data_IF_065248462288
#
_entry.id   IF_065248462288
#
_cell.length_a   1.000
_cell.length_b   1.000
_cell.length_c   1.000
_cell.angle_alpha   90.00
_cell.angle_beta   90.00
_cell.angle_gamma   90.00
#
_symmetry.space_group_name_H-M   'P 1'
#
loop_
_entity.id
_entity.type
_entity.pdbx_description
1 polymer ?
#
# COMPACT_ATOMS: atom_id res chain seq x y z
N UNK A 1 31.67 -23.85 -11.16
CA UNK A 1 31.22 -22.70 -11.12
C UNK A 1 29.94 -22.67 -10.69
N UNK A 2 28.93 -23.16 -9.20
CA UNK A 2 27.91 -22.67 -9.38
C UNK A 2 26.70 -21.86 -9.82
N UNK A 3 25.67 -21.71 -10.99
CA UNK A 3 25.08 -21.59 -11.17
C UNK A 3 24.04 -20.70 -9.82
N UNK A 4 24.24 -20.10 -9.45
CA UNK A 4 23.62 -19.62 -8.23
C UNK A 4 22.71 -18.71 -8.86
N UNK A 5 20.98 -19.05 -8.72
CA UNK A 5 19.81 -18.63 -8.78
C UNK A 5 19.66 -17.37 -8.47
N UNK A 6 20.19 -16.40 -8.83
CA UNK A 6 20.22 -14.76 -8.84
C UNK A 6 18.70 -13.86 -8.20
N UNK A 7 17.48 -14.75 -8.74
CA UNK A 7 16.32 -14.26 -9.20
C UNK A 7 15.90 -14.16 -7.47
N UNK A 8 14.99 -13.14 -7.90
CA UNK A 8 14.52 -12.48 -6.49
C UNK A 8 13.43 -13.82 -5.77
N UNK A 9 13.13 -13.77 -4.74
CA UNK A 9 12.69 -14.74 -4.07
C UNK A 9 11.83 -14.60 -2.58
N UNK A 10 12.10 -13.31 -2.66
CA UNK A 10 11.11 -12.65 -1.23
C UNK A 10 10.87 -10.80 -1.40
N UNK A 11 9.98 -10.69 -1.29
CA UNK A 11 9.74 -9.00 -1.28
C UNK A 11 9.06 -8.61 0.19
N UNK A 12 9.42 -7.86 0.93
CA UNK A 12 9.22 -7.04 1.70
C UNK A 12 8.49 -5.67 2.03
N UNK A 13 7.13 -5.57 1.90
CA UNK A 13 6.60 -3.77 0.73
C UNK A 13 6.43 -3.73 2.36
N UNK A 14 6.95 -2.06 2.75
CA UNK A 14 6.54 -1.21 3.23
C UNK A 14 5.47 -0.32 3.23
N UNK A 15 4.39 -0.41 3.75
CA UNK A 15 3.46 1.11 3.21
C UNK A 15 3.20 1.90 4.04
N UNK A 16 4.16 2.85 3.85
CA UNK A 16 3.80 4.28 5.21
C UNK A 16 2.83 5.28 4.66
N UNK A 17 2.72 5.38 3.71
CA UNK A 17 1.69 6.18 3.50
C UNK A 17 0.07 5.57 3.36
N UNK A 18 -0.89 6.80 3.49
CA UNK A 18 -2.02 6.76 3.24
C UNK A 18 -2.92 7.13 2.15
N UNK A 19 -2.23 8.16 1.15
CA UNK A 19 -2.32 8.10 0.30
C UNK A 19 -3.00 7.62 -1.03
N UNK A 20 -3.92 7.72 -1.91
CA UNK A 20 -4.81 6.29 -2.66
C UNK A 20 -3.65 6.32 -3.33
N UNK A 21 -2.91 6.82 -4.00
CA UNK A 21 -1.67 6.54 -5.23
C UNK A 21 -0.43 5.97 -4.41
N UNK A 22 0.23 5.93 -3.32
CA UNK A 22 0.59 5.11 -2.70
C UNK A 22 0.64 3.71 -2.06
N UNK A 23 -0.36 3.99 -1.78
CA UNK A 23 -1.14 2.15 -1.06
C UNK A 23 -1.48 1.57 -2.63
N UNK A 24 -1.76 1.57 -3.47
CA UNK A 24 -1.91 1.33 -5.04
C UNK A 24 -1.15 0.95 -5.14
N UNK A 25 0.52 1.70 -5.38
CA UNK A 25 1.93 1.61 -5.16
C UNK A 25 1.98 0.14 -4.59
N UNK A 26 1.77 0.25 -3.44
CA UNK A 26 2.41 -0.97 -2.39
C UNK A 26 1.54 -2.03 -3.23
N UNK A 27 0.08 -2.03 -3.15
CA UNK A 27 -0.71 -3.60 -3.69
C UNK A 27 -0.41 -3.77 -4.51
N UNK A 28 -0.11 -3.23 -5.81
CA UNK A 28 0.17 -3.38 -7.22
C UNK A 28 1.83 -4.08 -7.42
N UNK A 29 2.50 -3.91 -6.47
CA UNK A 29 4.05 -4.59 -6.21
C UNK A 29 3.58 -5.46 -5.56
N UNK A 30 2.80 -5.47 -4.63
CA UNK A 30 2.33 -7.10 -3.93
C UNK A 30 1.67 -8.03 -4.46
N UNK A 31 0.72 -7.84 -5.50
CA UNK A 31 0.08 -8.57 -5.94
C UNK A 31 0.60 -9.19 -7.53
N UNK A 32 1.82 -8.25 -8.31
CA UNK A 32 2.91 -8.55 -9.01
C UNK A 32 3.83 -9.56 -8.60
N UNK A 33 4.37 -9.28 -7.20
CA UNK A 33 5.35 -10.38 -6.94
C UNK A 33 4.53 -11.70 -6.79
N UNK A 34 3.29 -12.13 -5.50
CA UNK A 34 2.47 -13.43 -6.09
C UNK A 34 2.19 -14.18 -6.96
N UNK A 35 2.10 -13.89 -7.75
CA UNK A 35 1.93 -13.71 -9.19
C UNK A 35 2.94 -14.62 -10.08
N UNK A 36 4.11 -13.67 -9.51
CA UNK A 36 4.94 -14.10 -10.02
C UNK A 36 5.88 -15.03 -9.36
N UNK A 37 5.43 -15.59 -8.38
CA UNK A 37 5.88 -16.78 -7.55
C UNK A 37 6.70 -16.65 -6.40
N UNK A 38 7.08 -15.10 -6.42
CA UNK A 38 8.10 -14.37 -5.15
C UNK A 38 7.04 -14.08 -3.90
N UNK A 39 7.62 -14.77 -2.97
CA UNK A 39 7.07 -14.71 -1.38
C UNK A 39 6.75 -13.17 -1.37
N UNK A 40 5.69 -12.63 -0.73
CA UNK A 40 5.40 -11.04 -0.74
C UNK A 40 5.01 -10.92 0.67
N UNK A 41 5.58 -10.16 1.50
CA UNK A 41 5.33 -9.55 2.78
C UNK A 41 4.97 -8.11 2.56
N UNK A 42 3.49 -7.98 3.01
CA UNK A 42 3.40 -6.62 2.87
C UNK A 42 3.23 -5.96 4.63
N UNK A 43 3.42 -5.20 4.91
CA UNK A 43 3.85 -4.57 6.07
C UNK A 43 3.25 -3.12 6.66
N UNK A 44 2.25 -2.97 6.98
CA UNK A 44 1.92 -1.52 6.98
C UNK A 44 1.59 -0.71 8.34
N UNK A 45 2.02 0.89 8.32
CA UNK A 45 2.83 1.15 9.34
C UNK A 45 2.25 3.11 9.49
N UNK A 46 2.39 3.78 10.50
CA UNK A 46 2.00 4.93 10.31
C UNK A 46 0.48 5.00 9.44
N UNK A 47 0.76 6.30 8.64
CA UNK A 47 -0.46 6.73 8.13
C UNK A 47 -1.00 5.39 6.99
N UNK A 48 -0.26 4.43 6.62
CA UNK A 48 -0.50 3.20 5.59
C UNK A 48 -1.58 2.17 6.34
N UNK A 49 -1.57 2.48 7.73
CA UNK A 49 -2.89 1.68 8.57
C UNK A 49 -4.16 2.34 8.36
N UNK A 50 -4.17 3.11 7.43
CA UNK A 50 -5.97 3.87 6.86
C UNK A 50 -5.92 2.66 6.21
N UNK A 51 -5.12 2.20 4.83
CA UNK A 51 -5.34 1.08 3.70
C UNK A 51 -5.78 -0.41 4.21
N UNK A 52 -5.70 -0.57 5.79
CA UNK A 52 -6.27 -1.61 6.08
C UNK A 52 -7.02 -1.68 7.12
N UNK A 53 -7.66 -0.19 7.87
CA UNK A 53 -8.65 -0.25 8.44
C UNK A 53 -9.65 0.14 7.97
N UNK A 54 -10.58 -0.95 8.37
CA UNK A 54 -11.91 -1.36 7.48
C UNK A 54 -12.61 -0.10 7.22
N UNK A 55 -12.84 0.94 8.52
CA UNK A 55 -13.76 2.84 8.05
C UNK A 55 -13.24 3.20 7.01
N UNK A 56 -11.73 2.83 6.90
CA UNK A 56 -10.99 4.17 5.68
C UNK A 56 -10.56 3.55 4.37
N UNK A 57 -10.23 2.75 4.30
CA UNK A 57 -9.79 1.35 3.09
C UNK A 57 -10.13 1.85 2.34
N UNK A 58 -11.60 2.37 1.76
CA UNK A 58 -12.12 2.44 0.64
C UNK A 58 -12.55 3.50 0.52
N UNK A 59 -11.84 4.63 1.07
CA UNK A 59 -12.08 6.13 1.29
C UNK A 59 -10.48 7.13 1.12
N UNK A 60 -9.71 6.20 1.11
CA UNK A 60 -8.18 6.79 0.79
C UNK A 60 -8.23 7.70 0.09
N UNK A 61 -7.81 9.08 0.06
CA UNK A 61 -7.61 10.08 -0.44
C UNK A 61 -6.52 10.41 -1.26
N UNK A 62 -6.32 11.39 -2.50
CA UNK A 62 -5.25 11.70 -3.06
C UNK A 62 -4.90 13.12 -2.99
N UNK A 63 -3.69 13.19 -2.43
CA UNK A 63 -2.62 14.40 -1.68
C UNK A 63 -2.53 15.38 -2.62
N UNK A 64 -3.33 16.37 -2.33
CA UNK A 64 -3.32 17.50 -3.39
C UNK A 64 -2.52 19.05 -2.98
N UNK A 65 -2.74 18.58 -2.08
CA UNK A 65 -1.69 20.07 -0.97
C UNK A 65 0.19 19.26 -0.53
N UNK A 66 0.71 19.96 -0.81
CA UNK A 66 2.48 19.56 -0.69
C UNK A 66 2.97 18.30 -1.86
N UNK A 67 1.84 18.06 -2.89
CA UNK A 67 2.10 17.40 -3.98
C UNK A 67 2.30 18.03 -5.13
N UNK A 68 3.59 18.45 -5.89
CA UNK A 68 4.21 18.99 -7.02
C UNK A 68 4.40 18.35 -8.00
N UNK A 69 4.29 17.08 -7.97
CA UNK A 69 3.94 16.26 -9.12
C UNK A 69 2.87 16.02 -9.78
N UNK A 70 1.48 16.49 -9.14
CA UNK A 70 0.42 16.28 -9.77
C UNK A 70 0.13 17.27 -10.68
N UNK A 71 -0.37 16.73 -11.62
CA UNK A 71 -0.79 17.31 -13.17
C UNK A 71 -2.26 17.64 -13.36
N UNK A 72 -2.07 18.39 -14.23
CA UNK A 72 -3.97 18.45 -14.69
C UNK A 72 -3.71 17.39 -16.30
N UNK A 73 -4.66 17.51 -17.07
CA UNK A 73 -4.59 17.17 -18.43
C UNK A 73 -4.10 17.78 -18.97
N UNK A 74 -3.33 17.49 -20.02
CA UNK A 74 -2.27 17.91 -20.89
C UNK A 74 -1.38 18.57 -19.84
N UNK A 75 -0.50 17.81 -19.40
CA UNK A 75 0.48 18.13 -18.38
C UNK A 75 1.23 18.78 -18.11
N UNK A 76 -0.10 20.19 -17.70
CA UNK A 76 -0.03 21.45 -16.63
C UNK A 76 0.27 21.40 -15.44
N UNK A 77 0.75 21.63 -14.49
CA UNK A 77 1.41 21.67 -13.15
C UNK A 77 0.42 21.75 -12.77
N UNK A 78 -0.05 21.39 -11.53
CA UNK A 78 -1.09 21.60 -10.44
C UNK A 78 -0.68 22.76 -9.61
N UNK A 79 -1.31 24.00 -9.70
CA UNK A 79 -0.89 25.00 -8.96
C UNK A 79 -1.24 24.93 -7.30
N UNK A 80 -0.23 24.69 -6.42
CA UNK A 80 -0.11 24.28 -5.35
C UNK A 80 -1.27 25.34 -3.92
N UNK A 81 -1.45 26.21 -4.64
CA UNK A 81 -2.06 27.21 -4.34
C UNK A 81 -3.78 26.44 -4.39
N UNK A 82 -4.11 26.39 -5.45
CA UNK A 82 -5.42 25.09 -5.78
C UNK A 82 -5.88 24.15 -4.69
N UNK A 83 -4.87 23.26 -3.60
CA UNK A 83 -5.27 22.48 -3.39
C UNK A 83 -5.60 22.83 -2.16
N UNK A 84 -5.85 24.04 -1.90
CA UNK A 84 -6.41 24.59 -0.07
C UNK A 84 -7.63 24.53 -0.58
N UNK A 85 -8.50 24.94 -1.81
CA UNK A 85 -9.57 24.95 -2.18
C UNK A 85 -10.40 23.76 -1.85
N UNK A 86 -11.84 24.01 -1.01
CA UNK A 86 -12.31 23.26 -0.19
C UNK A 86 -13.07 22.14 -1.84
N UNK A 87 -12.96 20.74 -1.03
CA UNK A 87 -13.23 19.59 -1.89
C UNK A 87 -12.49 19.32 -3.14
N UNK A 88 -11.50 19.92 -3.43
CA UNK A 88 -10.48 19.69 -4.19
C UNK A 88 -9.67 18.41 -4.35
N UNK A 89 -9.36 17.92 -3.13
CA UNK A 89 -9.40 16.68 -2.64
C UNK A 89 -10.11 15.50 -3.07
N UNK A 90 -11.45 15.53 -2.50
CA UNK A 90 -12.96 15.01 -3.27
C UNK A 90 -12.31 14.42 -4.49
N UNK A 91 -12.43 15.57 -5.21
CA UNK A 91 -12.77 15.92 -7.03
C UNK A 91 -11.33 14.89 -7.41
N UNK A 92 -9.61 15.30 -7.08
CA UNK A 92 -8.86 14.37 -7.25
C UNK A 92 -8.67 13.07 -7.19
N UNK A 93 -9.72 12.68 -6.06
CA UNK A 93 -9.77 11.46 -5.53
C UNK A 93 -10.60 10.72 -6.51
N UNK A 94 -11.74 11.24 -6.55
CA UNK A 94 -12.45 10.35 -7.73
C UNK A 94 -12.45 10.26 -9.06
N UNK A 95 -11.47 11.62 -9.38
CA UNK A 95 -10.99 11.19 -11.27
C UNK A 95 -10.01 10.21 -10.93
N UNK A 96 -9.27 9.91 -9.67
CA UNK A 96 -7.96 9.01 -9.82
C UNK A 96 -8.86 7.55 -9.76
N UNK A 97 -9.44 7.64 -9.03
CA UNK A 97 -10.58 6.19 -8.36
C UNK A 97 -11.70 5.66 -9.79
N UNK A 98 -11.93 6.67 -10.78
CA UNK A 98 -12.67 6.70 -12.01
C UNK A 98 -11.40 6.20 -13.16
N UNK A 99 -9.96 6.80 -12.92
CA UNK A 99 -8.77 6.37 -13.81
C UNK A 99 -8.71 4.85 -13.47
N UNK A 100 -8.66 4.61 -12.45
CA UNK A 100 -8.03 3.08 -11.69
C UNK A 100 -9.43 2.07 -12.67
N UNK A 101 -10.46 2.50 -12.38
CA UNK A 101 -11.55 1.80 -12.86
C UNK A 101 -11.73 1.81 -14.23
N UNK A 102 -11.62 2.78 -14.78
CA UNK A 102 -11.37 2.55 -16.48
C UNK A 102 -10.01 1.73 -16.83
N UNK A 103 -9.36 1.23 -15.98
CA UNK A 103 -8.11 0.31 -16.44
C UNK A 103 -8.37 -0.80 -15.54
N UNK A 104 -9.61 -1.21 -15.29
CA UNK A 104 -9.83 -2.51 -14.24
C UNK A 104 -8.65 -2.95 -13.45
N UNK A 105 -7.99 -1.72 -12.90
CA UNK A 105 -7.70 -1.48 -11.27
C UNK A 105 -8.56 -2.04 -9.96
N UNK A 106 -8.73 -3.23 -9.64
CA UNK A 106 -9.70 -3.68 -8.66
C UNK A 106 -9.40 -2.89 -7.17
N UNK A 107 -10.54 -2.81 -6.65
CA UNK A 107 -10.38 -1.38 -5.15
C UNK A 107 -9.85 -2.40 -4.11
N UNK A 108 -8.97 -1.36 -3.36
CA UNK A 108 -8.20 -2.11 -1.80
C UNK A 108 -8.45 -3.33 -1.32
N UNK A 109 -9.24 -3.67 -0.75
CA UNK A 109 -10.28 -4.65 -0.42
C UNK A 109 -9.84 -5.86 -1.57
N UNK A 110 -10.18 -5.92 -2.70
CA UNK A 110 -10.12 -6.75 -3.65
C UNK A 110 -8.52 -7.24 -3.86
N UNK A 111 -7.81 -6.07 -3.66
CA UNK A 111 -6.10 -6.48 -3.67
C UNK A 111 -5.45 -7.11 -2.98
N UNK A 112 -6.16 -6.76 -1.66
CA UNK A 112 -5.42 -7.70 -0.39
C UNK A 112 -6.58 -9.09 -0.34
N UNK A 113 -7.37 -9.34 -1.09
CA UNK A 113 -8.10 -10.91 -0.76
C UNK A 113 -7.02 -11.34 -2.33
N UNK A 114 -6.83 -10.46 -3.23
CA UNK A 114 -5.90 -11.24 -4.51
C UNK A 114 -4.52 -12.03 -3.87
N UNK A 115 -4.01 -11.02 -2.91
CA UNK A 115 -2.28 -10.92 -2.15
C UNK A 115 -2.56 -12.18 -1.19
N UNK A 116 -3.65 -12.15 -0.24
CA UNK A 116 -3.60 -13.27 0.37
C UNK A 116 -3.87 -14.64 -0.56
N UNK A 117 -4.65 -15.01 -1.38
CA UNK A 117 -5.16 -15.78 -1.78
C UNK A 117 -3.98 -16.41 -2.60
N UNK A 118 -3.18 -15.34 -3.12
CA UNK A 118 -1.80 -15.60 -3.91
C UNK A 118 -0.81 -15.76 -3.07
N UNK A 119 -1.24 -16.20 -1.64
CA UNK A 119 -0.29 -16.57 -0.71
C UNK A 119 0.98 -15.65 -0.11
N UNK A 120 0.80 -14.25 -0.47
CA UNK A 120 1.04 -13.24 0.42
C UNK A 120 0.67 -12.82 1.72
N UNK A 121 1.39 -12.15 2.71
CA UNK A 121 0.91 -12.09 3.92
C UNK A 121 1.00 -10.56 4.06
N UNK A 122 -0.15 -10.47 5.01
CA UNK A 122 -0.09 -8.71 5.07
C UNK A 122 -0.34 -8.72 6.75
N UNK A 123 0.56 -7.84 7.17
CA UNK A 123 0.62 -6.98 8.57
C UNK A 123 0.77 -5.80 9.04
N UNK A 124 0.26 -5.42 10.40
CA UNK A 124 0.23 -4.29 10.70
C UNK A 124 1.29 -4.20 12.05
N UNK A 125 1.55 -2.75 11.41
CA UNK A 125 2.97 -2.52 12.53
C UNK A 125 2.44 -2.22 14.27
N UNK A 126 2.72 -2.91 15.08
CA UNK A 126 1.98 -2.74 16.42
C UNK A 126 2.08 -1.86 17.08
N UNK A 127 3.66 -0.42 16.82
CA UNK A 127 4.02 0.15 17.35
C UNK A 127 2.62 1.58 16.68
N UNK A 128 2.48 1.33 15.37
CA UNK A 128 1.75 2.92 14.90
C UNK A 128 0.19 1.98 15.25
N UNK A 129 -0.11 0.46 15.17
CA UNK A 129 -1.84 0.08 16.07
C UNK A 129 -1.83 0.88 17.27
N UNK A 130 -0.59 0.59 18.18
CA UNK A 130 -1.11 1.59 19.67
C UNK A 130 -1.09 2.42 19.65
N UNK A 131 -0.29 3.36 18.81
CA UNK A 131 -0.19 5.22 18.69
C UNK A 131 -1.63 5.67 17.89
N UNK A 132 -2.54 4.96 17.58
CA UNK A 132 -3.60 5.24 16.65
C UNK A 132 -5.05 4.58 17.39
N UNK A 133 -4.73 4.05 18.56
CA UNK A 133 -5.43 3.02 19.27
C UNK A 133 -6.26 2.47 18.49
N UNK A 134 -5.90 1.89 17.69
CA UNK A 134 -6.42 0.17 17.17
C UNK A 134 -6.79 -0.74 17.34
N UNK A 135 -7.70 -1.65 17.01
CA UNK A 135 -7.21 -3.22 17.36
C UNK A 135 -7.72 -4.19 16.20
N UNK A 136 -7.08 -5.35 16.54
CA UNK A 136 -6.99 -6.27 15.60
C UNK A 136 -8.53 -6.33 14.57
N UNK A 137 -9.80 -6.26 15.39
CA UNK A 137 -10.53 -6.02 15.06
C UNK A 137 -11.14 -4.53 14.16
N UNK A 138 -10.62 -3.87 14.16
CA UNK A 138 -10.92 -2.69 13.34
C UNK A 138 -9.89 -2.66 11.76
N UNK A 139 -8.83 -3.83 12.17
CA UNK A 139 -8.23 -3.92 10.42
C UNK A 139 -9.17 -4.57 9.83
N UNK A 140 -8.79 -5.10 8.55
CA UNK A 140 -9.17 -5.64 7.40
C UNK A 140 -8.90 -7.22 7.73
N UNK A 141 -9.89 -8.44 7.70
CA UNK A 141 -9.99 -9.34 7.50
C UNK A 141 -8.33 -10.34 6.98
N UNK A 142 -7.97 -9.77 6.24
CA UNK A 142 -6.77 -10.23 5.59
C UNK A 142 -5.42 -9.99 6.23
N UNK A 143 -5.50 -8.95 7.29
CA UNK A 143 -4.70 -9.13 7.79
C UNK A 143 -3.88 -9.85 8.84
N UNK A 144 -2.88 -10.66 8.70
CA UNK A 144 -2.70 -12.45 8.96
C UNK A 144 -2.13 -11.63 10.61
N UNK A 145 -1.21 -10.42 11.03
CA UNK A 145 -1.29 -10.54 12.19
C UNK A 145 -0.94 -9.16 12.68
N UNK A 146 -0.83 -8.50 14.20
CA UNK A 146 0.00 -7.12 14.17
C UNK A 146 1.18 -7.45 14.86
N UNK A 147 2.77 -7.22 14.17
CA UNK A 147 3.51 -7.21 14.86
C UNK A 147 4.47 -6.45 14.32
N UNK A 148 5.68 -6.66 15.42
CA UNK A 148 6.82 -5.40 15.33
C UNK A 148 7.87 -5.49 14.60
N UNK A 149 7.82 -4.31 14.62
CA UNK A 149 9.63 -4.16 13.87
C UNK A 149 10.43 -5.20 13.61
N UNK A 150 11.11 -5.91 14.66
CA UNK A 150 11.26 -6.92 15.34
C UNK A 150 11.33 -8.12 14.72
N UNK A 151 10.09 -8.74 14.83
CA UNK A 151 9.35 -10.06 13.96
C UNK A 151 9.59 -9.32 12.57
N UNK A 152 9.06 -8.48 11.97
CA UNK A 152 8.96 -7.99 10.43
C UNK A 152 10.50 -8.35 10.03
N UNK A 153 11.59 -7.95 10.31
CA UNK A 153 12.71 -8.15 10.27
C UNK A 153 13.16 -9.58 10.05
N UNK A 154 12.80 -10.28 11.13
CA UNK A 154 12.64 -11.95 11.02
C UNK A 154 11.93 -12.75 9.90
N UNK A 155 11.00 -11.51 9.36
CA UNK A 155 10.01 -12.57 8.36
C UNK A 155 11.09 -11.95 6.98
N UNK A 156 11.85 -10.63 6.78
CA UNK A 156 12.83 -10.65 5.80
C UNK A 156 13.77 -11.56 5.86
N UNK A 157 14.40 -12.43 7.00
CA UNK A 157 15.19 -12.87 6.83
C UNK A 157 15.21 -13.95 5.28
N UNK A 158 16.52 -14.59 5.09
CA UNK A 158 16.75 -15.32 3.68
C UNK A 158 17.65 -14.85 2.39
N UNK A 159 17.85 -15.59 1.70
CA UNK A 159 18.44 -15.22 0.43
C UNK A 159 16.96 -14.46 -0.35
N UNK A 160 18.57 -13.33 -0.87
CA UNK A 160 17.61 -12.83 -2.12
C UNK A 160 16.85 -12.54 -1.79
N UNK A 161 16.12 -11.84 -0.31
CA UNK A 161 15.07 -10.74 -0.20
C UNK A 161 15.36 -9.13 -0.48
N UNK A 162 14.17 -8.74 -0.91
CA UNK A 162 13.82 -7.29 -0.82
C UNK A 162 13.59 -7.01 -0.08
N UNK A 163 13.83 -5.53 0.30
CA UNK A 163 12.87 -4.72 1.51
C UNK A 163 12.62 -3.14 0.47
N UNK A 164 11.74 -3.15 0.49
CA UNK A 164 10.81 -2.04 -0.27
C UNK A 164 9.75 -1.22 -0.09
N UNK A 165 10.09 0.38 0.34
CA UNK A 165 9.53 1.29 1.31
C UNK A 165 8.96 2.12 0.01
N UNK A 166 7.45 2.20 0.51
CA UNK A 166 6.70 3.20 -0.10
C UNK A 166 5.69 4.29 0.85
#
# INVERSE_FOLDING_TARGET
MSNEDKRLKKVCIICAKGNLEDVYAALVMANGAVMEGIEAKVFFTFFGLEAITKSHMEHLHTAVVGNPAMRLPGNIPFPSLMGIVPGMEAMASGMMRKKMEDLDIPPVGEFMEMIEAGGGEIFACKLAVDMFELKKEDLSEHVKDIITIAEFYELAAGDHTQIIFV
#
